data_IF_638012275853
#
_entry.id   IF_638012275853
#
_cell.length_a   1.000
_cell.length_b   1.000
_cell.length_c   1.000
_cell.angle_alpha   90.00
_cell.angle_beta   90.00
_cell.angle_gamma   90.00
#
_symmetry.space_group_name_H-M   'P 1'
#
loop_
_entity.id
_entity.type
_entity.pdbx_description
1 polymer ?
#
# COMPACT_ATOMS: atom_id res chain seq x y z
N UNK A 1 -2.29 26.28 -7.97
CA UNK A 1 -1.47 25.74 -8.55
C UNK A 1 -1.98 24.32 -8.07
N UNK A 2 -2.26 23.62 -6.75
CA UNK A 2 -2.90 22.41 -6.53
C UNK A 2 -3.38 22.01 -7.60
N UNK A 3 -4.73 22.35 -8.11
CA UNK A 3 -5.69 21.35 -9.17
C UNK A 3 -4.82 21.47 -10.26
N UNK A 4 -3.54 22.40 -10.81
CA UNK A 4 -3.12 22.03 -12.38
C UNK A 4 -2.05 20.75 -11.99
N UNK A 5 -1.85 20.83 -10.57
CA UNK A 5 -0.70 19.57 -10.47
C UNK A 5 -1.51 18.45 -10.10
N UNK A 6 -2.24 18.67 -10.07
CA UNK A 6 -3.86 17.68 -9.60
C UNK A 6 -4.01 16.69 -10.62
N UNK A 7 -4.07 17.49 -11.97
CA UNK A 7 -4.49 17.17 -13.07
C UNK A 7 -3.62 17.38 -14.29
N UNK A 8 -2.10 16.93 -14.07
CA UNK A 8 -1.17 17.14 -14.97
C UNK A 8 -0.87 18.23 -15.73
N UNK A 9 -1.55 19.18 -15.58
CA UNK A 9 -1.64 20.41 -16.68
C UNK A 9 -0.27 21.18 -16.27
N UNK A 10 1.29 20.84 -16.77
CA UNK A 10 1.82 21.57 -16.73
C UNK A 10 2.16 22.91 -17.12
N UNK A 11 1.27 23.39 -18.09
CA UNK A 11 1.72 24.48 -18.77
C UNK A 11 0.58 25.36 -18.14
N UNK A 12 -0.18 24.95 -17.47
CA UNK A 12 -0.87 26.11 -16.28
C UNK A 12 0.00 25.99 -15.15
N UNK A 13 0.38 25.17 -14.80
CA UNK A 13 1.33 25.49 -13.48
C UNK A 13 2.40 26.94 -13.88
N UNK A 14 3.19 26.45 -15.04
CA UNK A 14 4.00 27.28 -15.50
C UNK A 14 3.83 28.61 -15.93
N UNK A 15 2.52 28.71 -16.01
CA UNK A 15 1.62 29.92 -16.33
C UNK A 15 1.14 30.48 -15.28
N UNK A 16 0.83 29.76 -13.63
CA UNK A 16 0.05 30.04 -12.62
C UNK A 16 1.20 30.94 -12.04
N UNK A 17 2.80 30.02 -11.45
CA UNK A 17 3.94 30.28 -11.63
C UNK A 17 4.14 32.43 -11.80
N UNK A 18 4.15 32.40 -13.05
CA UNK A 18 4.75 33.55 -14.15
C UNK A 18 3.93 34.66 -13.74
N UNK A 19 2.17 34.78 -13.53
CA UNK A 19 1.69 35.16 -13.75
C UNK A 19 1.02 35.72 -12.32
N UNK A 20 1.20 34.52 -11.40
CA UNK A 20 0.76 34.70 -9.69
C UNK A 20 1.31 34.39 -9.04
N UNK A 21 1.34 35.24 -7.93
CA UNK A 21 2.52 34.67 -6.64
C UNK A 21 1.05 33.87 -5.50
N UNK A 22 0.93 33.43 -6.16
CA UNK A 22 -0.29 32.15 -5.59
C UNK A 22 0.71 30.81 -4.86
N UNK A 23 1.02 30.80 -3.75
CA UNK A 23 1.63 29.70 -2.76
C UNK A 23 1.75 28.17 -3.63
N UNK A 24 2.84 27.49 -3.80
CA UNK A 24 2.91 25.80 -3.88
C UNK A 24 2.63 25.37 -2.63
N UNK A 25 1.55 24.93 -2.09
CA UNK A 25 1.32 24.20 -0.74
C UNK A 25 1.67 22.79 -1.18
N UNK A 26 1.93 21.95 0.42
CA UNK A 26 2.68 20.52 0.06
C UNK A 26 1.04 19.67 -0.79
N UNK A 27 0.00 20.12 -0.76
CA UNK A 27 -0.81 19.31 -1.65
C UNK A 27 -0.91 19.42 -3.13
N UNK A 28 -0.28 20.06 -3.86
CA UNK A 28 0.05 19.74 -5.11
C UNK A 28 1.04 18.93 -5.21
N UNK A 29 1.82 18.69 -4.25
CA UNK A 29 2.57 17.13 -4.50
C UNK A 29 2.09 16.38 -4.28
N UNK A 30 1.39 16.31 -3.03
CA UNK A 30 0.81 15.00 -2.54
C UNK A 30 -0.33 14.33 -3.84
N UNK A 31 -0.76 15.43 -4.33
CA UNK A 31 -2.42 15.19 -5.54
C UNK A 31 -1.72 14.85 -6.88
N UNK A 32 -0.02 15.49 -7.13
CA UNK A 32 0.55 15.20 -8.19
C UNK A 32 1.13 13.65 -7.96
N UNK A 33 1.58 13.18 -7.05
CA UNK A 33 2.37 12.03 -6.69
C UNK A 33 0.79 11.27 -6.65
N UNK A 34 0.09 11.58 -6.25
CA UNK A 34 -0.84 10.57 -6.73
C UNK A 34 -2.15 10.10 -7.32
N UNK A 35 -1.72 11.27 -8.76
CA UNK A 35 -1.89 10.85 -10.17
C UNK A 35 -0.71 10.20 -10.52
N UNK A 36 0.60 10.13 -10.36
CA UNK A 36 1.40 9.40 -11.03
C UNK A 36 2.04 11.02 -11.84
N UNK A 37 1.88 12.19 -11.90
CA UNK A 37 2.42 13.00 -12.48
C UNK A 37 3.31 13.27 -12.23
N UNK A 38 4.50 12.85 -12.70
CA UNK A 38 6.22 12.45 -12.56
C UNK A 38 6.88 14.29 -13.34
N UNK A 39 6.29 14.27 -14.56
CA UNK A 39 6.80 15.78 -15.02
C UNK A 39 6.49 17.15 -14.18
N UNK A 40 5.36 17.03 -13.38
CA UNK A 40 4.72 18.48 -12.83
C UNK A 40 5.76 18.15 -11.78
N UNK A 41 5.72 17.00 -10.92
CA UNK A 41 6.73 16.91 -9.68
C UNK A 41 8.21 17.20 -9.63
N UNK A 42 8.78 16.72 -10.74
CA UNK A 42 9.86 17.46 -11.27
C UNK A 42 9.84 18.99 -11.39
N UNK A 43 8.92 19.19 -12.07
CA UNK A 43 8.84 21.09 -12.38
C UNK A 43 8.60 21.51 -10.74
N UNK A 44 8.18 21.35 -10.08
CA UNK A 44 6.98 21.71 -8.71
C UNK A 44 8.45 21.39 -7.81
N UNK A 45 9.23 21.16 -7.82
CA UNK A 45 10.66 20.42 -7.01
C UNK A 45 11.45 21.40 -7.24
N UNK A 46 11.19 21.74 -8.71
CA UNK A 46 12.94 22.61 -9.44
C UNK A 46 12.45 24.02 -9.16
N UNK A 47 10.91 24.28 -8.68
CA UNK A 47 10.34 25.60 -9.08
C UNK A 47 9.85 26.26 -7.80
N UNK A 48 9.52 25.63 -6.83
CA UNK A 48 8.83 25.84 -5.89
C UNK A 48 9.50 25.29 -3.99
N UNK A 49 9.26 26.29 -3.20
CA UNK A 49 9.56 25.54 -1.78
C UNK A 49 8.95 24.96 -0.87
N UNK A 50 7.69 24.52 -1.71
CA UNK A 50 6.52 23.63 -0.63
C UNK A 50 7.40 23.01 -0.01
N UNK A 51 6.93 22.46 0.98
CA UNK A 51 7.46 21.65 1.84
C UNK A 51 6.86 20.05 1.68
N UNK A 52 7.57 19.39 1.58
CA UNK A 52 7.28 17.48 1.36
C UNK A 52 6.53 16.84 2.59
N UNK A 53 6.23 15.51 2.81
CA UNK A 53 5.44 14.80 3.46
C UNK A 53 5.59 13.47 2.91
N UNK A 54 5.91 12.64 3.88
CA UNK A 54 5.67 10.97 3.57
C UNK A 54 4.49 10.71 2.58
N UNK A 55 3.63 11.21 2.83
CA UNK A 55 2.02 11.24 2.12
C UNK A 55 2.18 11.05 0.74
N UNK A 56 3.13 11.46 -0.02
CA UNK A 56 3.34 12.07 -1.54
C UNK A 56 3.84 10.64 -1.68
N UNK A 57 4.72 10.12 -1.33
CA UNK A 57 5.17 8.60 -1.71
C UNK A 57 4.39 7.75 -1.52
N UNK A 58 3.51 7.63 0.08
CA UNK A 58 2.36 7.08 0.55
C UNK A 58 1.47 7.10 -0.69
N UNK A 59 0.36 7.49 -0.85
CA UNK A 59 -0.33 7.80 -2.07
C UNK A 59 0.27 7.49 -3.60
N UNK A 60 1.42 8.02 -3.81
CA UNK A 60 1.98 7.37 -5.11
C UNK A 60 1.54 5.68 -4.93
N UNK A 61 2.41 5.39 -3.77
CA UNK A 61 1.94 3.84 -3.28
C UNK A 61 1.04 3.33 -3.36
N UNK A 62 -0.21 3.73 -2.71
CA UNK A 62 -1.34 3.15 -3.12
C UNK A 62 -2.08 2.97 -4.79
N UNK A 63 -1.41 4.52 -5.76
CA UNK A 63 -1.65 3.87 -6.95
C UNK A 63 -1.34 3.77 -7.98
N UNK A 64 -0.03 2.99 -7.03
CA UNK A 64 0.90 1.91 -8.22
C UNK A 64 1.87 2.68 -8.88
N UNK A 65 2.41 3.89 -8.82
CA UNK A 65 3.01 5.08 -9.34
C UNK A 65 4.59 4.68 -9.25
N UNK A 66 5.37 3.51 -9.73
CA UNK A 66 6.48 3.22 -9.43
C UNK A 66 7.83 4.27 -9.52
N UNK A 67 7.50 4.86 -10.76
CA UNK A 67 8.29 6.04 -11.10
C UNK A 67 8.26 7.35 -10.60
N UNK A 68 7.44 7.49 -9.90
CA UNK A 68 7.08 8.67 -9.30
C UNK A 68 8.01 8.09 -7.62
N UNK A 69 7.50 6.87 -7.17
CA UNK A 69 7.68 6.47 -5.79
C UNK A 69 9.49 6.49 -6.14
N UNK A 70 10.34 6.23 -7.31
CA UNK A 70 11.72 5.94 -7.70
C UNK A 70 11.96 7.45 -7.19
N UNK A 71 11.26 8.31 -8.62
CA UNK A 71 11.85 9.92 -8.62
C UNK A 71 11.97 10.31 -7.05
N UNK A 72 10.78 10.06 -6.33
CA UNK A 72 10.83 11.26 -4.54
C UNK A 72 11.71 9.95 -4.03
N UNK A 73 12.02 8.85 -3.63
CA UNK A 73 12.97 8.31 -3.01
C UNK A 73 14.79 9.19 -3.30
N UNK A 74 14.85 9.07 -4.71
CA UNK A 74 15.82 9.70 -5.28
C UNK A 74 16.19 10.71 -4.73
N UNK A 75 15.40 11.86 -5.06
CA UNK A 75 15.42 13.54 -4.86
C UNK A 75 14.32 14.13 -3.26
N UNK A 76 14.22 13.37 -2.33
CA UNK A 76 13.55 13.69 -1.29
C UNK A 76 13.87 12.74 -0.10
N UNK A 77 14.28 13.43 0.89
CA UNK A 77 14.63 12.81 2.22
C UNK A 77 13.63 12.42 2.95
N UNK A 78 12.23 12.77 3.20
CA UNK A 78 11.12 12.30 3.53
C UNK A 78 11.12 10.73 3.88
N UNK A 79 11.31 10.40 2.31
CA UNK A 79 10.23 8.95 1.99
C UNK A 79 9.26 8.37 2.10
N UNK A 80 9.15 7.28 2.51
CA UNK A 80 7.64 6.92 2.91
C UNK A 80 7.26 6.20 4.37
N UNK A 81 5.99 6.04 4.79
CA UNK A 81 5.77 5.51 6.08
C UNK A 81 5.13 4.02 5.83
N UNK A 82 5.42 3.28 6.85
CA UNK A 82 5.10 1.73 6.59
C UNK A 82 4.02 1.14 5.67
N UNK A 83 2.79 2.45 5.67
CA UNK A 83 1.82 2.28 4.76
C UNK A 83 1.54 2.29 3.19
N UNK A 84 3.31 3.08 2.80
CA UNK A 84 3.97 2.44 0.94
C UNK A 84 3.84 1.34 1.15
N UNK A 85 4.48 0.03 1.65
CA UNK A 85 4.84 -1.04 1.79
C UNK A 85 3.19 -1.49 1.64
N UNK A 86 2.26 -1.53 2.85
CA UNK A 86 1.43 -1.85 2.72
C UNK A 86 0.08 -1.31 1.90
N UNK A 87 0.02 -0.65 0.85
CA UNK A 87 -1.05 -0.55 0.29
C UNK A 87 -0.10 -0.66 -1.44
N UNK A 88 0.90 -1.01 -1.52
CA UNK A 88 1.60 -1.21 -2.56
C UNK A 88 1.14 -2.99 -2.69
N UNK A 89 1.20 -3.10 -1.72
CA UNK A 89 0.90 -5.03 -1.65
C UNK A 89 -0.37 -5.34 -1.84
N UNK A 90 -1.66 -4.44 -1.06
CA UNK A 90 -2.93 -4.65 -0.68
C UNK A 90 -3.43 -4.02 -1.87
N UNK A 91 -3.21 -3.42 -2.82
CA UNK A 91 -4.11 -2.86 -3.86
C UNK A 91 -3.48 -3.72 -5.20
N UNK A 92 -2.46 -4.32 -4.65
CA UNK A 92 -1.58 -5.41 -6.14
C UNK A 92 -0.53 -4.88 -6.73
N UNK A 93 -0.26 -4.07 -6.21
CA UNK A 93 1.34 -3.50 -7.07
C UNK A 93 2.16 -3.91 -6.86
N UNK A 94 2.54 -5.15 -7.09
CA UNK A 94 3.88 -6.23 -6.68
C UNK A 94 4.97 -5.55 -7.06
N UNK A 95 4.57 -4.77 -8.26
CA UNK A 95 6.51 -4.40 -8.66
C UNK A 95 6.38 -3.40 -7.46
N UNK A 96 5.79 -2.09 -7.28
CA UNK A 96 6.13 -1.80 -6.69
C UNK A 96 6.56 -2.15 -5.14
N UNK A 97 5.89 -3.28 -4.42
CA UNK A 97 5.96 -3.55 -3.50
C UNK A 97 7.32 -4.33 -3.17
N UNK A 98 7.95 -5.26 -4.44
CA UNK A 98 8.70 -5.58 -4.29
C UNK A 98 10.24 -4.60 -4.29
N UNK A 99 9.87 -3.06 -5.10
CA UNK A 99 10.90 -2.48 -4.91
C UNK A 99 11.17 -1.83 -3.64
N UNK A 100 9.91 -1.41 -2.92
CA UNK A 100 9.81 -1.07 -1.58
C UNK A 100 10.47 -1.69 -0.33
N UNK A 101 10.27 -3.06 -1.01
CA UNK A 101 10.79 -4.25 0.15
C UNK A 101 12.49 -4.15 0.53
N UNK A 102 12.55 -4.09 -0.70
CA UNK A 102 14.58 -3.91 -1.42
C UNK A 102 14.94 -2.44 -0.64
N UNK A 103 14.29 -1.14 -0.75
CA UNK A 103 14.93 -0.30 -0.17
C UNK A 103 14.46 0.15 1.07
N UNK A 104 13.21 0.05 1.88
CA UNK A 104 12.86 -0.13 3.18
C UNK A 104 12.81 -1.64 3.88
N UNK A 105 13.81 -2.43 3.94
CA UNK A 105 13.36 -3.83 4.76
C UNK A 105 13.15 -3.42 5.81
N UNK A 106 13.03 -2.35 6.50
CA UNK A 106 12.23 -1.83 8.04
C UNK A 106 11.09 -2.18 8.20
N UNK A 107 10.21 -1.85 6.69
CA UNK A 107 9.06 -1.44 6.70
C UNK A 107 7.92 -2.76 6.15
N UNK A 108 7.66 -4.17 7.63
CA UNK A 108 7.09 -5.25 7.64
C UNK A 108 5.51 -4.50 7.48
N UNK A 109 4.95 -5.41 6.43
CA UNK A 109 3.69 -5.17 6.20
C UNK A 109 2.60 -5.83 7.53
N UNK A 110 1.55 -4.93 8.43
CA UNK A 110 0.77 -5.35 8.89
C UNK A 110 -0.11 -6.27 8.31
N UNK A 111 -0.41 -7.56 8.36
CA UNK A 111 -1.56 -8.46 7.60
C UNK A 111 -3.09 -8.23 7.86
N UNK A 112 -3.12 -7.67 9.29
CA UNK A 112 -4.96 -7.49 10.01
C UNK A 112 -5.94 -5.96 8.50
N UNK A 113 -4.70 -5.53 8.07
CA UNK A 113 -5.77 -4.46 7.10
C UNK A 113 -5.56 -4.35 6.02
N UNK A 114 -4.66 -5.41 5.39
CA UNK A 114 -4.06 -5.77 4.10
C UNK A 114 -5.06 -6.51 2.91
N UNK A 115 -6.35 -6.67 3.36
CA UNK A 115 -7.38 -8.04 2.90
C UNK A 115 -8.68 -6.76 2.61
N UNK A 116 -8.09 -5.93 3.04
CA UNK A 116 -9.63 -4.61 2.38
C UNK A 116 -9.85 -4.16 1.11
N UNK A 117 -8.81 -4.94 0.15
CA UNK A 117 -8.85 -4.05 -1.56
C UNK A 117 -9.30 -5.44 -2.24
N UNK A 118 -10.13 -6.34 -2.42
CA UNK A 118 -9.96 -7.74 -2.87
C UNK A 118 -9.62 -8.22 -3.81
N UNK A 119 -9.03 -7.18 -4.78
CA UNK A 119 -8.87 -7.37 -6.41
C UNK A 119 -7.66 -8.38 -6.81
N UNK A 120 -6.77 -8.98 -6.15
CA UNK A 120 -5.26 -9.32 -6.18
C UNK A 120 -4.97 -10.62 -4.74
N UNK A 121 -6.04 -11.13 -3.77
CA UNK A 121 -5.57 -12.40 -3.04
C UNK A 121 -4.76 -13.43 -2.88
N UNK A 122 -4.61 -13.70 -4.29
CA UNK A 122 -3.68 -15.14 -4.66
C UNK A 122 -2.16 -14.14 -5.12
N UNK A 123 -2.09 -13.40 -5.39
CA UNK A 123 -0.68 -12.99 -6.28
C UNK A 123 -0.29 -12.49 -4.83
N UNK A 124 -0.98 -11.29 -3.73
CA UNK A 124 -0.33 -11.54 -2.53
C UNK A 124 0.14 -11.75 -1.85
N UNK A 125 -0.68 -13.15 -1.47
CA UNK A 125 -0.38 -14.62 -0.64
C UNK A 125 1.20 -14.91 -1.34
N UNK A 126 1.43 -14.93 -2.62
CA UNK A 126 2.16 -15.47 -3.08
C UNK A 126 3.78 -15.03 -2.90
N UNK A 127 3.45 -13.66 -3.50
CA UNK A 127 4.24 -12.32 -3.25
C UNK A 127 5.00 -12.33 -1.51
N UNK A 128 3.68 -12.36 -0.73
CA UNK A 128 4.20 -12.43 0.76
C UNK A 128 5.32 -13.69 0.87
N UNK A 129 4.53 -14.92 0.76
CA UNK A 129 5.56 -16.17 0.92
C UNK A 129 6.56 -15.82 0.67
N UNK A 130 6.93 -15.68 -0.45
CA UNK A 130 8.55 -15.42 -1.06
C UNK A 130 9.36 -14.07 -0.58
N UNK A 131 8.53 -13.37 -0.32
CA UNK A 131 8.86 -11.75 0.16
C UNK A 131 9.22 -11.88 2.03
N UNK A 132 8.20 -12.43 2.58
CA UNK A 132 8.34 -12.09 4.12
C UNK A 132 7.62 -13.64 4.15
N UNK A 133 8.20 -14.38 4.39
CA UNK A 133 7.98 -16.41 4.91
C UNK A 133 8.05 -16.04 6.45
N UNK A 134 8.81 -15.45 6.94
CA UNK A 134 8.26 -15.37 8.63
C UNK A 134 7.36 -15.08 9.08
N UNK A 135 6.22 -14.33 8.01
CA UNK A 135 4.99 -13.94 8.33
C UNK A 135 3.92 -15.07 8.68
N UNK A 136 3.95 -16.29 7.73
CA UNK A 136 3.70 -17.31 7.70
C UNK A 136 3.42 -18.59 8.89
N UNK A 137 2.99 -17.74 9.68
CA UNK A 137 2.53 -18.45 11.63
C UNK A 137 1.00 -18.82 11.41
N UNK A 138 0.74 -19.39 12.60
CA UNK A 138 -0.41 -19.86 12.44
C UNK A 138 -1.36 -18.74 13.06
N UNK A 139 -1.31 -17.58 13.37
CA UNK A 139 -1.70 -16.77 13.70
C UNK A 139 -2.41 -16.01 12.71
N UNK A 140 -0.87 -16.04 11.14
CA UNK A 140 -1.39 -15.15 10.00
C UNK A 140 -2.02 -15.75 9.75
N UNK A 141 -2.52 -17.20 9.12
CA UNK A 141 -3.54 -18.42 8.57
C UNK A 141 -4.68 -17.90 9.10
N UNK A 142 -4.95 -17.94 10.78
CA UNK A 142 -6.35 -17.86 11.26
C UNK A 142 -6.37 -16.50 11.19
N UNK A 143 -6.17 -15.16 11.15
CA UNK A 143 -6.05 -13.83 10.90
C UNK A 143 -6.77 -13.79 9.61
N UNK A 144 -5.85 -14.07 8.23
CA UNK A 144 -5.76 -13.84 6.92
C UNK A 144 -7.59 -14.81 6.66
N UNK A 145 -7.87 -16.14 7.15
CA UNK A 145 -8.76 -16.65 6.97
C UNK A 145 -10.25 -16.28 7.39
N UNK A 146 -10.28 -15.50 8.71
CA UNK A 146 -11.12 -14.44 9.01
C UNK A 146 -11.63 -13.32 8.61
N UNK A 147 -10.40 -12.66 8.05
CA UNK A 147 -10.91 -11.54 6.76
C UNK A 147 -10.94 -12.04 5.61
N UNK A 148 -10.67 -12.80 5.30
CA UNK A 148 -11.57 -13.80 3.67
C UNK A 148 -12.58 -13.93 3.91
N UNK A 149 -13.19 -14.59 4.72
CA UNK A 149 -14.78 -14.95 5.43
C UNK A 149 -15.67 -13.66 5.40
N UNK A 150 -15.23 -12.74 5.89
CA UNK A 150 -15.80 -11.72 6.12
C UNK A 150 -16.15 -10.94 4.73
N UNK A 151 -15.55 -11.01 3.11
CA UNK A 151 -15.48 -10.01 2.63
C UNK A 151 -16.63 -10.97 1.17
N UNK A 152 -17.09 -12.04 1.34
CA UNK A 152 -18.19 -12.65 0.66
C UNK A 152 -18.08 -12.88 -0.65
N UNK A 153 -17.05 -13.26 -0.89
CA UNK A 153 -16.04 -13.44 -2.14
C UNK A 153 -15.99 -15.13 -2.63
N UNK A 154 -16.63 -15.37 -3.26
CA UNK A 154 -16.57 -17.02 -3.34
C UNK A 154 -15.38 -17.66 -4.21
N UNK A 155 -14.42 -16.61 -4.30
CA UNK A 155 -13.00 -17.15 -5.11
C UNK A 155 -12.30 -17.51 -3.91
N UNK A 156 -12.30 -16.78 -3.07
CA UNK A 156 -11.00 -16.62 -1.68
C UNK A 156 -11.31 -18.01 -1.04
N UNK A 157 -12.42 -19.10 -1.04
CA UNK A 157 -12.66 -20.32 -0.70
C UNK A 157 -11.51 -21.25 -0.83
N UNK A 158 -10.65 -21.32 -2.27
CA UNK A 158 -9.86 -22.35 -2.15
C UNK A 158 -8.01 -21.79 -1.16
N UNK A 159 -8.41 -20.17 -1.31
CA UNK A 159 -7.02 -19.25 -0.53
C UNK A 159 -7.73 -19.98 1.27
N UNK A 160 -8.62 -19.70 1.31
CA UNK A 160 -8.87 -19.84 2.99
C UNK A 160 -8.84 -21.90 3.21
N UNK A 161 -9.27 -22.50 2.09
CA UNK A 161 -9.00 -23.94 2.56
C UNK A 161 -7.68 -24.73 2.29
N UNK A 162 -6.68 -23.61 1.55
CA UNK A 162 -5.43 -23.92 1.66
C UNK A 162 -4.35 -23.55 2.90
N UNK A 163 -4.86 -22.54 3.76
CA UNK A 163 -4.83 -21.66 4.54
C UNK A 163 -5.06 -22.75 5.51
N UNK A 164 -6.49 -22.92 5.87
CA UNK A 164 -6.69 -24.15 6.85
C UNK A 164 -5.88 -25.25 6.83
N UNK A 165 -5.68 -25.45 5.80
CA UNK A 165 -4.58 -27.66 5.27
C UNK A 165 -3.76 -26.96 5.80
N UNK A 166 -2.27 -25.86 5.74
CA UNK A 166 -0.89 -25.59 5.71
C UNK A 166 -0.97 -24.82 7.22
N UNK A 167 -2.08 -23.62 7.61
CA UNK A 167 -1.34 -23.18 8.69
C UNK A 167 -2.97 -23.34 9.91
N UNK A 168 -3.57 -24.25 10.55
CA UNK A 168 -5.04 -24.60 10.86
C UNK A 168 -5.14 -23.69 11.93
N UNK A 169 -4.08 -23.29 13.04
CA UNK A 169 -4.49 -22.48 14.24
C UNK A 169 -5.04 -23.10 15.24
N UNK A 170 -4.60 -23.86 16.05
CA UNK A 170 -5.88 -24.06 16.69
C UNK A 170 -7.13 -23.31 17.43
N UNK A 171 -8.12 -24.21 17.43
CA UNK A 171 -8.80 -23.26 18.60
C UNK A 171 -9.05 -23.43 19.48
N UNK A 172 -8.53 -22.08 20.47
CA UNK A 172 -8.52 -22.11 21.31
C UNK A 172 -9.43 -21.13 21.97
N UNK A 173 -10.87 -22.32 22.56
CA UNK A 173 -11.52 -22.24 23.59
C UNK A 173 -11.81 -21.29 24.09
N UNK A 174 -12.56 -19.88 24.13
CA UNK A 174 -13.99 -20.57 25.03
C UNK A 174 -15.56 -20.02 24.62
N UNK A 175 -16.41 -20.43 24.07
CA UNK A 175 -17.58 -20.06 24.94
C UNK A 175 -17.87 -22.18 24.90
N UNK A 176 -17.90 -21.98 26.27
CA UNK A 176 -18.20 -23.29 27.22
C UNK A 176 -18.86 -24.32 25.92
N UNK A 177 -18.52 -25.68 26.32
CA UNK A 177 -19.55 -27.23 26.32
C UNK A 177 -18.93 -27.99 26.19
N UNK A 178 -17.98 -28.26 26.95
CA UNK A 178 -17.79 -29.67 27.20
C UNK A 178 -18.76 -30.85 27.31
N UNK A 179 -18.91 -31.83 26.50
CA UNK A 179 -19.94 -32.68 26.65
C UNK A 179 -18.82 -33.70 26.05
N UNK A 180 -18.53 -34.55 27.01
CA UNK A 180 -17.47 -35.73 26.71
C UNK A 180 -18.76 -36.65 26.40
N UNK A 181 -18.77 -37.49 25.28
CA UNK A 181 -19.27 -38.74 25.14
C UNK A 181 -19.36 -40.10 26.66
N UNK A 182 -20.11 -39.78 27.82
CA UNK A 182 -20.13 -41.43 28.22
C UNK A 182 -19.83 -42.44 27.59
N UNK A 183 -19.19 -43.83 27.22
CA UNK A 183 -19.19 -44.95 27.41
C UNK A 183 -17.82 -45.93 28.06
#
# INVERSE_FOLDING_TARGET
MDEAAANGQLEILKWLRANRYDGCSTKAMEDAARNGHLEELKWLHANTTAGYTTRAMDAAAYYGHLEVCKWLHANRSEGCSADAVQFAIGNGHLRLAFWLSKHYPQYVPDYNRMWQYPSNTFDMLLFLQVNYSSLFSLEFGRGTRSDLTHENNGNDSLIAQWLLQNYPGHPTESRDFFIWPVI
#
